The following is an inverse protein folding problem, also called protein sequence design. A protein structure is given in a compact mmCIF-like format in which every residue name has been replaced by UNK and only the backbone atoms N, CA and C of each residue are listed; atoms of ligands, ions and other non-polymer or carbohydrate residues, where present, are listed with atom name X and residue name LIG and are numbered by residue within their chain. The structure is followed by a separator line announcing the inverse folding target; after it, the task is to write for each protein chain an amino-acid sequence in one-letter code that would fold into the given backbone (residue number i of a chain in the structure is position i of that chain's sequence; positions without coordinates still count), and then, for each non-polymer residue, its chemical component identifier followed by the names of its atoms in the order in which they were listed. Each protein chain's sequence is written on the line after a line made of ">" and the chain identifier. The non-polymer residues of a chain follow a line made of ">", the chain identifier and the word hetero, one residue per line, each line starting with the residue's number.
data_IF_500049581915
#
_entry.id   IF_500049581915
#
_cell.length_a   1.000
_cell.length_b   1.000
_cell.length_c   1.000
_cell.angle_alpha   90.00
_cell.angle_beta   90.00
_cell.angle_gamma   90.00
#
_symmetry.space_group_name_H-M   'P 1'
#
loop_
_entity.id
_entity.type
_entity.pdbx_description
1 polymer ?
#
# COMPACT_ATOMS: atom_id res chain seq x y z
N UNK A 1 -2.48 4.03 -31.02
CA UNK A 1 -3.83 3.54 -31.14
C UNK A 1 -4.15 3.39 -29.87
N UNK A 2 -3.86 2.10 -29.58
CA UNK A 2 -4.44 1.46 -28.18
C UNK A 2 -5.01 2.59 -27.11
N UNK A 3 -3.89 3.18 -26.70
CA UNK A 3 -4.28 4.02 -25.46
C UNK A 3 -5.23 5.40 -25.99
N UNK A 4 -5.32 5.53 -26.83
CA UNK A 4 -6.69 6.48 -27.36
C UNK A 4 -7.86 5.95 -27.53
N UNK A 5 -7.80 4.71 -28.09
CA UNK A 5 -8.91 4.19 -27.67
C UNK A 5 -8.97 3.71 -26.70
N UNK A 6 -8.15 3.41 -25.56
CA UNK A 6 -8.77 2.80 -24.16
C UNK A 6 -9.06 3.83 -23.30
N UNK A 7 -8.76 5.30 -23.53
CA UNK A 7 -9.01 6.28 -22.80
C UNK A 7 -10.77 6.66 -23.16
N UNK A 8 -10.79 6.51 -25.00
CA UNK A 8 -12.56 6.99 -24.94
C UNK A 8 -13.42 5.89 -24.58
N UNK A 9 -13.06 4.75 -24.65
CA UNK A 9 -13.85 3.14 -24.29
C UNK A 9 -13.60 3.19 -22.73
N UNK A 10 -13.19 4.00 -21.75
CA UNK A 10 -12.85 3.52 -20.62
C UNK A 10 -14.36 3.80 -19.80
N UNK A 11 -14.62 3.13 -18.58
CA UNK A 11 -16.06 3.89 -18.09
C UNK A 11 -15.46 2.89 -16.59
N UNK A 12 -16.03 4.20 -16.31
CA UNK A 12 -15.71 5.22 -14.54
C UNK A 12 -16.36 4.10 -13.64
N UNK A 13 -16.30 2.68 -13.05
CA UNK A 13 -17.30 2.61 -12.13
C UNK A 13 -16.44 3.27 -10.58
N UNK A 14 -15.65 4.09 -10.84
CA UNK A 14 -15.19 5.09 -9.67
C UNK A 14 -14.10 6.07 -10.51
N UNK A 15 -14.29 7.04 -9.92
CA UNK A 15 -13.53 7.99 -10.23
C UNK A 15 -12.63 8.88 -9.22
N UNK A 16 -11.83 9.97 -9.88
CA UNK A 16 -11.51 11.02 -9.17
C UNK A 16 -11.01 11.77 -10.05
N UNK A 17 -10.41 13.15 -9.83
CA UNK A 17 -9.82 14.21 -10.24
C UNK A 17 -8.32 14.55 -9.86
N UNK A 18 -7.65 14.80 -10.74
CA UNK A 18 -6.07 15.29 -10.78
C UNK A 18 -6.25 16.84 -11.30
N UNK A 19 -5.67 17.94 -10.90
CA UNK A 19 -5.71 18.97 -11.22
C UNK A 19 -3.91 19.11 -11.79
N UNK A 20 -3.28 19.55 -13.08
CA UNK A 20 -2.17 19.22 -13.07
C UNK A 20 -2.02 20.89 -13.66
N UNK A 21 -0.72 21.56 -13.03
CA UNK A 21 -0.62 22.86 -12.88
C UNK A 21 0.65 22.85 -14.08
N UNK A 22 0.95 24.13 -15.12
CA UNK A 22 2.27 23.52 -16.37
C UNK A 22 2.66 24.92 -15.93
N UNK A 23 4.24 24.58 -16.16
CA UNK A 23 5.50 26.05 -16.35
C UNK A 23 5.58 26.62 -17.69
N UNK A 24 5.90 27.65 -17.81
CA UNK A 24 6.15 28.46 -19.16
C UNK A 24 7.48 27.62 -19.36
N UNK A 25 7.55 27.48 -21.19
CA UNK A 25 8.81 27.15 -21.53
C UNK A 25 10.39 27.36 -21.53
N UNK A 26 10.25 28.76 -20.99
CA UNK A 26 11.96 28.50 -20.72
C UNK A 26 12.29 27.87 -19.02
N UNK A 27 11.29 27.13 -18.31
CA UNK A 27 11.61 26.50 -17.32
C UNK A 27 11.60 24.98 -17.39
N UNK A 28 11.65 24.62 -18.72
CA UNK A 28 10.86 23.11 -19.04
C UNK A 28 12.66 22.08 -18.77
N UNK A 29 12.77 21.25 -18.47
CA UNK A 29 14.45 20.50 -17.89
C UNK A 29 14.71 21.42 -16.63
N UNK A 30 13.97 22.18 -16.23
CA UNK A 30 14.85 23.19 -14.93
C UNK A 30 14.70 22.04 -13.49
N UNK A 31 15.10 22.34 -12.78
CA UNK A 31 14.73 21.73 -11.03
C UNK A 31 13.07 22.68 -11.03
N UNK A 32 12.75 21.92 -9.87
CA UNK A 32 11.49 22.88 -9.73
C UNK A 32 11.35 22.87 -8.49
N UNK A 33 11.02 24.09 -7.59
CA UNK A 33 11.20 24.47 -6.66
C UNK A 33 9.86 24.93 -6.10
N UNK A 34 8.86 23.80 -5.06
CA UNK A 34 8.00 24.52 -4.42
C UNK A 34 8.11 24.25 -2.75
N UNK A 35 7.45 25.02 -2.23
CA UNK A 35 7.42 24.88 -0.31
C UNK A 35 6.82 24.14 -0.01
N UNK A 36 7.70 23.17 0.89
CA UNK A 36 7.48 21.99 1.34
C UNK A 36 6.01 22.16 2.23
N UNK A 37 6.39 23.46 2.74
CA UNK A 37 5.13 23.99 4.29
C UNK A 37 3.93 24.05 3.87
N UNK A 38 4.20 25.14 2.52
CA UNK A 38 2.88 25.16 1.63
C UNK A 38 1.93 23.63 1.70
N UNK A 39 2.44 22.84 1.20
CA UNK A 39 2.07 21.48 0.31
C UNK A 39 1.46 20.98 2.09
N UNK A 40 2.43 20.99 2.89
CA UNK A 40 1.95 20.32 4.80
C UNK A 40 0.24 20.95 4.46
N UNK A 41 0.19 22.25 4.85
CA UNK A 41 -0.56 23.25 4.63
C UNK A 41 -1.69 23.09 4.26
N UNK A 42 -1.72 22.87 2.72
CA UNK A 42 -2.36 22.62 1.55
C UNK A 42 -3.21 21.45 2.19
N UNK A 43 -1.98 20.43 1.95
CA UNK A 43 -2.80 18.67 2.71
C UNK A 43 -4.09 18.89 4.39
N UNK A 44 -3.36 19.72 5.15
CA UNK A 44 -4.51 19.75 6.50
C UNK A 44 -4.91 20.51 5.91
N UNK A 45 -5.55 21.59 5.33
CA UNK A 45 -6.85 22.30 4.78
C UNK A 45 -7.67 21.34 4.15
N UNK A 46 -7.23 20.31 3.14
CA UNK A 46 -8.00 19.87 2.21
C UNK A 46 -8.10 18.29 2.67
N UNK A 47 -7.70 17.66 3.13
CA UNK A 47 -7.56 16.43 3.98
C UNK A 47 -9.51 16.48 4.17
N UNK A 48 -10.14 15.14 4.30
CA UNK A 48 -9.48 13.72 3.46
C UNK A 48 -9.34 14.18 1.63
N UNK A 49 -9.82 15.12 1.04
CA UNK A 49 -10.66 15.17 0.01
C UNK A 49 -9.47 15.34 -1.38
N UNK A 50 -8.17 15.57 -0.80
CA UNK A 50 -7.19 15.29 -1.19
C UNK A 50 -5.78 14.35 -1.08
N UNK A 51 -5.28 13.98 -1.84
CA UNK A 51 -4.34 12.71 -1.22
C UNK A 51 -3.05 12.50 -2.30
N UNK A 52 -2.48 11.73 -1.84
CA UNK A 52 -0.81 11.54 -2.35
C UNK A 52 -0.68 13.06 -2.43
N UNK A 53 -0.27 13.62 -2.12
CA UNK A 53 0.72 15.12 -1.65
C UNK A 53 1.51 15.19 -1.63
N UNK A 54 2.02 14.41 -0.25
CA UNK A 54 3.04 14.82 1.03
C UNK A 54 3.08 13.00 1.44
N UNK A 55 4.73 12.90 1.32
CA UNK A 55 4.68 11.39 2.32
C UNK A 55 5.65 12.36 3.58
N UNK A 56 5.00 12.21 4.96
CA UNK A 56 5.30 12.44 6.11
C UNK A 56 6.31 12.07 6.67
N UNK A 57 6.30 10.78 6.68
CA UNK A 57 7.32 9.90 7.09
C UNK A 57 8.81 9.84 6.89
N UNK A 58 8.58 10.02 5.51
CA UNK A 58 9.70 10.65 4.57
C UNK A 58 10.08 11.91 4.44
N UNK A 59 8.96 12.78 4.71
CA UNK A 59 9.33 13.92 4.49
C UNK A 59 9.80 14.24 2.82
N UNK A 60 8.80 13.98 2.51
CA UNK A 60 8.98 13.89 0.42
C UNK A 60 7.41 14.30 0.13
N UNK A 61 7.78 15.43 -0.68
CA UNK A 61 6.67 16.16 -1.59
C UNK A 61 6.58 15.21 -2.51
N UNK A 62 5.27 14.90 -3.24
CA UNK A 62 4.92 13.94 -4.16
C UNK A 62 4.03 14.62 -5.34
N UNK A 63 4.02 15.48 -5.20
CA UNK A 63 2.90 16.27 -6.51
C UNK A 63 3.70 16.82 -7.33
N UNK A 64 5.46 17.11 -6.97
CA UNK A 64 6.14 17.52 -8.31
C UNK A 64 7.12 16.20 -9.03
N UNK A 65 6.95 16.49 -10.76
CA UNK A 65 7.24 15.29 -11.14
C UNK A 65 9.10 16.36 -11.02
N UNK A 66 10.05 14.37 -11.31
CA UNK A 66 10.97 14.67 -11.52
C UNK A 66 11.61 15.14 -12.90
N UNK A 67 11.01 14.56 -13.90
CA UNK A 67 11.24 14.64 -15.01
C UNK A 67 11.09 16.08 -16.34
N UNK A 68 11.80 16.20 -17.30
CA UNK A 68 11.99 17.65 -17.98
C UNK A 68 10.52 18.26 -18.35
N UNK A 69 9.41 17.37 -18.24
CA UNK A 69 8.35 17.64 -18.45
C UNK A 69 7.66 18.79 -17.95
N UNK A 70 6.63 19.52 -19.14
CA UNK A 70 5.97 20.80 -18.91
C UNK A 70 5.23 20.74 -17.32
N UNK A 71 5.07 19.79 -16.76
CA UNK A 71 4.04 19.72 -15.46
C UNK A 71 4.35 20.60 -14.32
N UNK A 72 3.98 21.20 -13.50
CA UNK A 72 4.86 21.91 -12.76
C UNK A 72 4.24 20.85 -11.45
N UNK A 73 3.30 21.13 -11.00
CA UNK A 73 2.91 19.88 -10.22
C UNK A 73 1.42 19.47 -10.23
N UNK A 74 1.15 17.86 -9.82
CA UNK A 74 -0.36 17.43 -10.27
C UNK A 74 -1.02 17.40 -8.20
N UNK A 75 -1.98 17.65 -8.11
CA UNK A 75 -2.85 17.66 -6.89
C UNK A 75 -3.99 16.04 -7.14
N UNK A 76 -3.88 15.48 -6.68
CA UNK A 76 -4.86 14.33 -6.73
C UNK A 76 -6.35 14.50 -5.34
N UNK A 77 -7.41 14.43 -6.27
CA UNK A 77 -8.42 14.54 -5.11
C UNK A 77 -10.05 13.67 -5.58
N UNK A 78 -10.75 13.78 -4.66
CA UNK A 78 -12.28 13.72 -4.92
C UNK A 78 -12.86 14.43 -5.54
N UNK A 79 -12.99 16.02 -5.60
CA UNK A 79 -13.78 16.54 -6.44
C UNK A 79 -12.95 18.40 -6.66
N UNK A 80 -13.42 19.10 -7.60
CA UNK A 80 -12.62 20.06 -8.61
C UNK A 80 -12.41 21.60 -7.33
N UNK A 81 -13.79 21.12 -7.12
CA UNK A 81 -13.76 22.66 -5.19
C UNK A 81 -12.12 22.31 -4.26
N UNK A 82 -11.96 21.06 -4.20
CA UNK A 82 -11.43 20.88 -3.29
C UNK A 82 -9.72 20.95 -4.21
N UNK A 83 -9.72 20.33 -5.38
CA UNK A 83 -8.31 20.85 -5.94
C UNK A 83 -8.19 22.26 -5.84
N UNK A 84 -9.18 22.80 -6.48
CA UNK A 84 -8.62 24.34 -6.43
C UNK A 84 -8.01 25.39 -5.66
N UNK A 85 -9.25 24.87 -4.29
CA UNK A 85 -8.80 25.48 -2.90
C UNK A 85 -7.52 24.70 -2.63
N UNK A 86 -7.04 23.41 -3.34
CA UNK A 86 -5.60 23.34 -2.63
C UNK A 86 -4.74 23.78 -4.12
N UNK A 87 -4.62 24.00 -4.99
CA UNK A 87 -4.27 25.10 -5.67
C UNK A 87 -3.46 26.39 -5.16
N UNK A 88 -4.60 27.40 -4.71
CA UNK A 88 -4.37 28.49 -4.16
C UNK A 88 -3.59 28.48 -2.93
N UNK A 89 -3.24 27.02 -2.43
CA UNK A 89 -2.59 27.54 -1.17
C UNK A 89 -0.96 26.77 -1.35
N UNK A 90 -0.73 26.93 -2.83
CA UNK A 90 0.75 26.23 -2.94
C UNK A 90 1.77 27.69 -3.09
N UNK A 91 2.41 27.41 -2.46
CA UNK A 91 3.43 28.54 -2.83
C UNK A 91 4.31 28.06 -4.02
N UNK A 92 4.97 28.77 -5.47
CA UNK A 92 5.55 28.78 -6.43
C UNK A 92 6.33 29.68 -6.60
N UNK A 93 7.92 30.03 -7.02
CA UNK A 93 8.63 30.98 -7.29
C UNK A 93 8.46 31.22 -8.77
N UNK A 94 7.92 30.45 -9.63
CA UNK A 94 7.37 30.03 -10.89
C UNK A 94 6.82 30.87 -11.35
N UNK A 95 6.38 31.93 -12.29
CA UNK A 95 5.06 32.02 -13.22
C UNK A 95 4.96 30.47 -13.89
N UNK A 96 2.86 30.49 -13.39
CA UNK A 96 2.97 29.05 -14.40
C UNK A 96 2.02 29.42 -15.68
N UNK A 97 2.21 28.69 -16.31
CA UNK A 97 0.75 29.29 -17.51
C UNK A 97 -0.38 28.80 -17.42
N UNK A 98 -0.39 28.38 -16.52
CA UNK A 98 -2.64 27.69 -16.41
C UNK A 98 -1.93 26.38 -15.26
N UNK A 99 -3.37 25.96 -15.59
CA UNK A 99 -3.84 24.34 -15.08
C UNK A 99 -4.92 23.95 -15.86
N UNK A 100 -4.97 22.27 -15.33
CA UNK A 100 -6.18 22.10 -16.21
C UNK A 100 -6.56 20.94 -15.16
N UNK A 101 -7.82 20.93 -15.02
CA UNK A 101 -8.23 19.34 -13.85
C UNK A 101 -8.71 18.17 -14.78
N UNK A 102 -8.11 16.86 -14.69
CA UNK A 102 -8.71 15.73 -15.23
C UNK A 102 -9.71 14.62 -15.13
N UNK A 103 -10.77 14.35 -15.05
CA UNK A 103 -10.81 13.38 -14.60
C UNK A 103 -10.34 11.35 -15.16
N UNK A 104 -9.68 10.91 -13.73
CA UNK A 104 -9.22 9.86 -13.52
C UNK A 104 -9.51 8.81 -12.76
N UNK A 105 -8.71 7.48 -13.28
CA UNK A 105 -9.02 6.49 -12.66
C UNK A 105 -7.83 6.01 -11.64
N UNK A 106 -7.29 7.19 -11.53
CA UNK A 106 -6.02 7.15 -10.34
C UNK A 106 -6.46 6.90 -8.73
N UNK A 107 -5.74 6.12 -8.03
CA UNK A 107 -6.10 6.44 -6.54
C UNK A 107 -7.89 5.32 -6.60
N UNK A 108 -8.17 4.80 -7.51
CA UNK A 108 -9.30 3.90 -7.73
C UNK A 108 -8.73 2.26 -6.86
N UNK A 109 -7.93 1.84 -7.65
CA UNK A 109 -7.38 -0.10 -7.49
C UNK A 109 -8.17 -0.32 -8.64
N UNK A 110 -8.16 -0.11 -9.94
CA UNK A 110 -9.29 -0.56 -10.89
C UNK A 110 -8.85 -1.62 -11.37
N UNK A 111 -6.76 -1.52 -11.49
CA UNK A 111 -6.55 -2.76 -12.06
C UNK A 111 -6.65 -3.58 -11.26
N UNK A 112 -6.85 -3.76 -9.72
CA UNK A 112 -7.04 -5.14 -8.97
C UNK A 112 -8.50 -5.13 -8.40
N UNK A 113 -9.64 -4.97 -10.10
CA UNK A 113 -11.01 -5.66 -9.75
C UNK A 113 -11.36 -7.03 -9.99
N UNK A 114 -10.04 -7.57 -11.29
CA UNK A 114 -9.76 -9.17 -11.18
C UNK A 114 -9.67 -9.96 -10.31
N UNK A 115 -9.81 -11.41 -10.44
CA UNK A 115 -9.08 -12.71 -9.99
C UNK A 115 -7.94 -12.63 -10.60
N UNK A 116 -6.64 -12.66 -9.68
CA UNK A 116 -5.78 -13.77 -10.82
C UNK A 116 -6.02 -15.05 -11.05
N UNK A 117 -5.64 -15.65 -12.24
CA UNK A 117 -6.04 -17.24 -12.30
C UNK A 117 -4.65 -17.74 -11.96
N UNK A 118 -4.39 -18.17 -10.11
CA UNK A 118 -3.12 -18.85 -9.98
C UNK A 118 -2.75 -20.05 -10.26
N UNK A 119 -3.47 -20.73 -11.93
CA UNK A 119 -3.18 -22.16 -11.92
C UNK A 119 -2.04 -21.64 -13.79
N UNK A 120 -2.36 -20.67 -14.33
CA UNK A 120 -1.65 -20.20 -15.00
C UNK A 120 -0.46 -18.80 -14.99
N UNK A 121 -1.20 -18.15 -14.04
CA UNK A 121 -0.53 -16.49 -13.20
C UNK A 121 0.52 -16.05 -14.46
N UNK A 122 -0.51 -15.54 -15.58
CA UNK A 122 0.00 -14.49 -16.92
C UNK A 122 0.69 -13.35 -15.99
N UNK A 123 1.80 -13.64 -17.41
CA UNK A 123 2.47 -12.36 -16.39
C UNK A 123 1.95 -11.16 -17.71
N UNK A 124 1.98 -9.61 -16.53
CA UNK A 124 1.46 -8.53 -17.05
C UNK A 124 0.01 -8.32 -17.07
N UNK A 125 -0.26 -9.52 -16.26
CA UNK A 125 -1.91 -9.30 -15.28
C UNK A 125 -1.60 -8.61 -14.09
N UNK A 126 -2.91 -7.93 -13.35
CA UNK A 126 -2.74 -7.19 -12.17
C UNK A 126 -4.48 -8.27 -11.59
N UNK A 127 -4.22 -8.24 -10.34
CA UNK A 127 -5.83 -8.68 -9.58
C UNK A 127 -5.76 -9.26 -8.54
N UNK A 128 -6.59 -9.69 -7.70
CA UNK A 128 -6.54 -10.71 -6.49
C UNK A 128 -6.43 -12.26 -6.53
N UNK A 129 -5.68 -12.14 -5.43
CA UNK A 129 -5.67 -14.01 -4.84
C UNK A 129 -5.42 -14.02 -3.29
N UNK A 130 -6.79 -14.76 -3.45
CA UNK A 130 -6.78 -15.66 -1.64
C UNK A 130 -6.35 -16.48 -1.71
N UNK A 131 -5.57 -16.74 -0.32
CA UNK A 131 -4.95 -17.86 -0.31
C UNK A 131 -4.55 -17.84 1.31
N UNK A 132 -3.87 -18.90 1.38
CA UNK A 132 -3.26 -19.27 3.21
C UNK A 132 -1.48 -19.44 2.43
N UNK A 133 -0.83 -18.67 3.98
CA UNK A 133 0.58 -18.11 3.78
C UNK A 133 0.86 -20.24 4.33
N UNK A 134 1.91 -20.41 3.31
CA UNK A 134 2.33 -21.56 2.82
C UNK A 134 3.59 -21.69 3.93
N UNK A 135 4.66 -20.39 3.71
CA UNK A 135 5.81 -20.81 4.47
C UNK A 135 5.76 -19.43 5.14
N UNK A 136 6.30 -19.60 6.18
CA UNK A 136 7.23 -18.18 6.78
C UNK A 136 8.21 -17.36 5.63
N UNK A 137 7.45 -16.18 5.74
CA UNK A 137 7.95 -15.09 5.53
C UNK A 137 9.74 -14.52 5.61
N UNK A 138 10.03 -14.50 4.43
CA UNK A 138 11.92 -14.40 4.51
C UNK A 138 12.24 -13.11 3.91
N UNK A 139 13.31 -12.17 4.96
CA UNK A 139 14.02 -11.16 4.14
C UNK A 139 14.76 -11.62 3.23
N UNK A 140 15.07 -10.86 1.80
CA UNK A 140 16.12 -11.13 0.80
C UNK A 140 16.93 -9.77 1.03
N UNK A 141 18.09 -10.28 0.57
CA UNK A 141 19.09 -9.18 0.34
C UNK A 141 18.55 -7.87 -0.06
N UNK A 142 18.59 -6.49 0.66
CA UNK A 142 17.73 -5.32 -0.04
C UNK A 142 16.82 -4.49 0.70
N UNK A 143 15.92 -5.69 1.46
CA UNK A 143 15.17 -5.46 2.91
C UNK A 143 13.73 -5.92 1.60
N UNK A 144 13.82 -6.61 1.01
CA UNK A 144 12.42 -7.22 0.64
C UNK A 144 11.94 -8.67 1.04
N UNK A 145 10.59 -9.02 1.43
CA UNK A 145 9.83 -10.05 2.37
C UNK A 145 9.53 -10.93 0.67
N UNK A 146 9.66 -12.23 1.21
CA UNK A 146 9.38 -12.95 0.29
C UNK A 146 8.42 -13.85 0.60
N UNK A 147 7.47 -14.77 0.73
CA UNK A 147 6.63 -15.76 0.82
C UNK A 147 6.06 -16.50 -0.28
N UNK A 148 5.02 -17.66 -0.19
CA UNK A 148 4.32 -18.46 -0.55
C UNK A 148 2.98 -18.19 -0.35
N UNK A 149 2.07 -18.30 -0.74
CA UNK A 149 0.79 -18.25 -0.72
C UNK A 149 0.07 -19.75 -1.68
N UNK A 150 -0.76 -20.48 -0.97
CA UNK A 150 -1.23 -21.82 -1.50
C UNK A 150 -3.26 -21.23 -1.82
N UNK A 151 -3.35 -20.96 -3.04
CA UNK A 151 -4.86 -20.74 -3.39
C UNK A 151 -5.28 -21.40 -4.45
N UNK A 152 -6.34 -22.22 -4.32
CA UNK A 152 -7.03 -22.90 -5.43
C UNK A 152 -6.33 -24.08 -5.80
N UNK A 153 -5.02 -24.76 -4.97
CA UNK A 153 -4.24 -25.57 -5.04
C UNK A 153 -2.60 -25.36 -5.52
N UNK A 154 -2.30 -24.18 -5.81
CA UNK A 154 -1.56 -23.68 -6.51
C UNK A 154 -1.16 -22.58 -5.82
N UNK A 155 0.58 -23.04 -5.85
CA UNK A 155 1.57 -22.26 -4.77
C UNK A 155 1.67 -20.63 -5.96
N UNK A 156 1.84 -19.76 -4.99
CA UNK A 156 2.18 -18.25 -5.40
C UNK A 156 3.26 -18.11 -4.77
N UNK A 157 3.86 -17.43 -5.56
CA UNK A 157 5.61 -17.11 -4.96
C UNK A 157 4.95 -15.37 -4.61
N UNK A 158 4.80 -14.37 -3.88
CA UNK A 158 4.78 -13.03 -3.85
C UNK A 158 6.13 -12.66 -3.21
N UNK A 159 6.24 -10.67 -3.59
CA UNK A 159 7.29 -10.58 -3.28
C UNK A 159 6.61 -9.14 -2.37
N UNK A 160 7.01 -8.59 -1.49
CA UNK A 160 6.53 -6.82 -1.35
C UNK A 160 8.34 -6.74 -0.99
N UNK A 161 8.37 -5.56 -1.71
CA UNK A 161 9.75 -4.57 -1.94
C UNK A 161 9.55 -3.71 -1.04
N UNK A 162 10.92 -3.91 -0.23
CA UNK A 162 11.31 -2.75 0.94
C UNK A 162 10.75 -1.44 0.35
N UNK A 163 11.02 -0.41 -0.64
CA UNK A 163 10.34 0.55 -0.80
C UNK A 163 8.95 1.07 -0.80
N UNK A 164 8.01 -0.18 -0.76
CA UNK A 164 6.42 -0.06 -0.47
C UNK A 164 6.41 0.17 1.36
N UNK A 165 7.56 0.19 2.58
CA UNK A 165 7.32 0.18 3.44
C UNK A 165 6.53 -1.04 4.54
N UNK A 166 6.30 -2.13 3.78
CA UNK A 166 5.33 -3.44 4.08
C UNK A 166 6.37 -4.65 4.51
N UNK A 167 7.22 -4.67 4.05
CA UNK A 167 7.80 -6.02 4.21
C UNK A 167 8.46 -6.17 5.71
N UNK A 168 8.40 -5.43 6.69
CA UNK A 168 8.50 -5.63 7.93
C UNK A 168 7.47 -6.29 8.43
N UNK A 169 6.12 -5.73 8.28
CA UNK A 169 4.67 -6.06 8.59
C UNK A 169 4.86 -7.57 8.50
N UNK A 170 5.10 -7.67 6.82
CA UNK A 170 4.73 -9.02 6.62
C UNK A 170 5.62 -10.53 7.36
N UNK A 171 7.04 -9.60 7.77
CA UNK A 171 7.82 -10.87 8.56
C UNK A 171 6.98 -11.47 9.51
N UNK A 172 5.75 -10.74 10.12
CA UNK A 172 5.27 -11.05 11.34
C UNK A 172 3.90 -12.29 11.01
N UNK A 173 3.55 -12.28 9.33
CA UNK A 173 2.89 -13.69 8.93
C UNK A 173 3.13 -14.80 9.38
N UNK A 174 2.60 -15.93 9.59
CA UNK A 174 3.28 -17.74 9.30
C UNK A 174 2.23 -18.26 8.69
N UNK A 175 2.59 -19.40 8.22
CA UNK A 175 2.00 -20.49 8.15
C UNK A 175 0.49 -20.89 7.98
N UNK A 176 -0.42 -20.60 7.49
CA UNK A 176 -1.83 -21.19 7.72
C UNK A 176 -2.61 -20.06 7.98
N UNK A 177 -1.90 -18.14 8.38
CA UNK A 177 -2.97 -17.02 8.11
C UNK A 177 -3.43 -17.42 6.65
N UNK A 178 -4.56 -16.35 6.62
CA UNK A 178 -5.74 -16.26 5.64
C UNK A 178 -5.52 -14.85 5.16
N UNK A 179 -5.26 -14.90 3.62
CA UNK A 179 -4.55 -13.39 3.39
C UNK A 179 -5.55 -13.32 2.36
N UNK A 180 -5.39 -12.09 1.87
CA UNK A 180 -6.04 -11.75 0.23
C UNK A 180 -5.12 -10.69 0.12
N UNK A 181 -4.16 -11.22 -1.25
CA UNK A 181 -3.31 -10.13 -1.80
C UNK A 181 -3.84 -9.29 -2.92
N UNK A 182 -3.65 -8.39 -3.15
CA UNK A 182 -3.47 -7.44 -4.59
C UNK A 182 -2.53 -7.14 -4.90
N UNK A 183 -1.97 -7.39 -6.50
CA UNK A 183 -0.74 -6.90 -6.93
C UNK A 183 -0.88 -7.63 -8.81
N UNK A 184 0.36 -7.50 -9.34
CA UNK A 184 0.68 -7.45 -10.88
C UNK A 184 1.94 -8.94 -10.56
N UNK A 185 1.44 -9.68 -11.64
CA UNK A 185 2.07 -10.60 -11.92
C UNK A 185 3.91 -10.42 -13.00
N UNK A 186 4.58 -10.66 -12.22
CA UNK A 186 5.93 -10.19 -12.73
C UNK A 186 6.32 -11.71 -13.49
N UNK A 187 7.11 -11.08 -15.15
CA UNK A 187 7.53 -12.08 -15.71
C UNK A 187 8.38 -13.16 -15.26
N UNK A 188 8.39 -14.53 -15.16
CA UNK A 188 10.06 -14.88 -14.91
C UNK A 188 11.15 -14.57 -15.76
N UNK A 189 12.44 -14.53 -14.46
CA UNK A 189 13.28 -13.72 -14.69
C UNK A 189 14.58 -15.46 -14.61
N UNK A 190 16.08 -15.40 -15.09
CA UNK A 190 16.61 -16.35 -14.65
C UNK A 190 17.06 -16.84 -13.89
N UNK A 191 16.74 -16.08 -12.45
CA UNK A 191 16.76 -16.14 -11.12
C UNK A 191 15.70 -16.56 -10.41
N UNK A 192 14.70 -15.89 -10.74
CA UNK A 192 13.41 -16.13 -10.15
C UNK A 192 12.19 -16.42 -11.14
N UNK A 193 10.96 -17.66 -10.47
CA UNK A 193 10.33 -18.14 -11.39
C UNK A 193 8.89 -16.48 -11.63
N UNK A 194 7.73 -16.67 -11.88
CA UNK A 194 6.94 -15.59 -12.04
C UNK A 194 6.49 -15.37 -10.50
N UNK A 195 6.14 -14.00 -10.21
CA UNK A 195 5.88 -13.61 -8.40
C UNK A 195 5.05 -12.92 -8.89
N UNK A 196 3.96 -12.30 -7.76
CA UNK A 196 3.16 -11.13 -7.80
C UNK A 196 4.03 -10.46 -7.04
N UNK A 197 3.91 -9.12 -7.41
CA UNK A 197 4.53 -8.11 -6.79
C UNK A 197 3.22 -7.78 -5.93
N UNK A 198 3.39 -7.48 -4.53
CA UNK A 198 1.97 -7.17 -3.81
C UNK A 198 1.72 -5.94 -3.89
N UNK A 199 0.75 -5.37 -4.12
CA UNK A 199 0.44 -3.62 -3.79
C UNK A 199 -0.02 -3.11 -2.65
N UNK A 200 -1.06 -4.13 -2.49
CA UNK A 200 -1.69 -4.23 -0.97
C UNK A 200 -1.96 -6.07 -0.21
N UNK A 201 -2.06 -5.92 0.90
CA UNK A 201 -2.43 -7.18 1.51
C UNK A 201 -3.50 -7.01 2.37
N UNK A 202 -4.58 -7.61 2.08
CA UNK A 202 -5.61 -7.75 3.82
C UNK A 202 -5.33 -8.97 4.23
N UNK A 203 -5.54 -9.14 5.83
CA UNK A 203 -5.28 -10.50 6.85
C UNK A 203 -6.46 -10.46 7.23
N UNK A 204 -7.17 -11.32 6.65
CA UNK A 204 -8.77 -11.98 6.69
C UNK A 204 -8.74 -12.93 7.88
N UNK A 205 -7.52 -13.67 8.01
CA UNK A 205 -7.25 -14.75 9.07
C UNK A 205 -6.24 -14.77 9.89
N UNK A 206 -5.44 -14.95 11.06
CA UNK A 206 -4.54 -14.95 11.49
C UNK A 206 -4.63 -16.76 12.29
N UNK A 207 -3.89 -17.08 11.94
CA UNK A 207 -3.77 -18.72 13.16
C UNK A 207 -3.26 -18.34 13.81
N UNK A 208 -3.91 -18.92 15.16
CA UNK A 208 -2.89 -18.50 16.51
C UNK A 208 -1.60 -19.13 16.33
N UNK A 209 -0.82 -18.49 17.10
CA UNK A 209 0.62 -18.65 17.30
C UNK A 209 0.39 -19.61 18.77
N UNK A 210 1.03 -20.33 18.81
CA UNK A 210 1.46 -21.44 19.99
C UNK A 210 2.77 -21.64 19.98
N UNK A 211 3.44 -21.21 21.61
CA UNK A 211 4.73 -21.73 22.11
C UNK A 211 4.31 -22.25 23.42
N UNK A 212 4.94 -23.78 23.32
CA UNK A 212 5.22 -24.68 24.18
C UNK A 212 6.23 -23.81 25.54
N UNK A 213 5.56 -23.51 26.53
CA UNK A 213 6.38 -22.45 27.42
C UNK A 213 6.32 -23.67 28.57
N UNK A 214 7.35 -23.81 29.82
CA UNK A 214 7.36 -24.11 30.89
C UNK A 214 6.08 -23.98 32.04
N UNK A 215 5.54 -24.69 32.12
CA UNK A 215 4.78 -24.22 33.68
C UNK A 215 4.58 -23.41 34.37
N UNK A 216 4.13 -22.53 34.56
CA UNK A 216 4.03 -21.94 36.26
C UNK A 216 3.69 -22.95 37.19
N UNK A 217 4.40 -22.57 38.63
CA UNK A 217 3.99 -23.52 39.83
C UNK A 217 2.89 -23.13 40.11
N UNK A 218 1.59 -23.98 40.39
CA UNK A 218 0.42 -23.33 41.13
C UNK A 218 0.65 -22.62 42.36
N UNK A 219 1.57 -23.11 43.30
CA UNK A 219 1.72 -22.56 44.48
C UNK A 219 2.18 -21.01 45.28
N UNK A 220 3.42 -20.79 44.20
CA UNK A 220 4.18 -19.80 43.85
C UNK A 220 4.41 -19.07 42.98
N UNK A 221 3.49 -19.31 41.77
CA UNK A 221 3.34 -18.89 40.73
C UNK A 221 5.00 -18.92 39.76
N UNK A 222 5.59 -18.97 40.74
CA UNK A 222 7.16 -19.09 39.77
C UNK A 222 7.53 -20.19 38.50
N UNK A 223 8.13 -19.58 37.46
CA UNK A 223 8.20 -20.39 36.28
C UNK A 223 8.95 -21.86 36.33
N UNK A 224 8.52 -22.90 36.39
CA UNK A 224 9.38 -24.39 36.53
C UNK A 224 10.59 -24.47 35.80
N UNK A 225 11.26 -25.14 36.33
CA UNK A 225 12.44 -26.15 35.08
C UNK A 225 12.63 -27.35 34.80
N UNK A 226 12.86 -27.55 33.50
CA UNK A 226 13.09 -29.02 33.27
C UNK A 226 14.36 -29.83 34.30
N UNK A 227 13.65 -30.92 34.15
CA UNK A 227 14.39 -32.19 34.80
C UNK A 227 15.50 -32.97 34.00
N UNK A 228 15.10 -32.62 32.89
CA UNK A 228 15.84 -33.57 31.60
C UNK A 228 14.48 -33.88 30.83
N UNK A 229 15.25 -35.03 29.92
CA UNK A 229 14.33 -34.62 28.70
C UNK A 229 13.61 -36.18 29.07
N UNK A 230 11.92 -35.84 28.93
CA UNK A 230 11.02 -36.74 29.40
C UNK A 230 10.88 -37.40 31.33
N UNK A 231 11.66 -36.21 31.82
CA UNK A 231 11.28 -36.19 33.17
C UNK A 231 10.29 -35.05 33.57
N UNK A 232 9.83 -33.98 32.91
CA UNK A 232 9.14 -33.21 33.25
C UNK A 232 9.87 -31.95 33.85
N UNK A 233 8.77 -31.34 34.54
CA UNK A 233 9.27 -29.77 35.53
C UNK A 233 9.18 -29.82 36.47
N UNK A 234 10.18 -29.25 37.36
CA UNK A 234 10.04 -29.16 38.68
C UNK A 234 9.86 -28.08 39.08
N UNK A 235 9.03 -27.14 40.33
CA UNK A 235 9.39 -26.11 40.68
C UNK A 235 10.25 -25.91 41.50
N UNK A 236 11.60 -25.16 41.69
CA UNK A 236 12.73 -24.63 42.36
C UNK A 236 12.39 -24.30 43.56
N UNK A 237 11.19 -24.04 44.03
CA UNK A 237 10.73 -23.29 45.97
C UNK A 237 10.17 -24.20 46.19
N UNK A 238 8.99 -24.91 45.37
CA UNK A 238 8.15 -25.62 46.12
C UNK A 238 8.05 -27.24 46.26
N UNK A 239 9.21 -28.09 44.81
CA UNK A 239 9.54 -29.16 44.74
C UNK A 239 8.35 -29.74 43.83
N UNK A 240 7.14 -29.19 44.26
CA UNK A 240 6.16 -29.47 42.90
C UNK A 240 5.93 -29.65 41.69
N UNK A 241 6.04 -31.23 41.02
CA UNK A 241 6.26 -31.62 39.48
C UNK A 241 5.61 -31.11 38.48
N UNK A 242 5.53 -31.08 37.84
CA UNK A 242 4.03 -31.43 36.55
C UNK A 242 5.03 -31.69 35.20
N UNK A 243 4.29 -32.78 34.72
CA UNK A 243 4.49 -33.71 33.41
C UNK A 243 5.00 -33.16 31.96
N UNK A 244 3.68 -31.75 31.80
CA UNK A 244 3.52 -31.16 30.37
C UNK A 244 4.12 -29.87 30.26
N UNK A 245 4.45 -29.25 29.21
CA UNK A 245 4.48 -28.18 29.08
C UNK A 245 3.18 -27.52 28.87
N UNK A 246 2.82 -26.26 29.02
CA UNK A 246 1.88 -25.36 28.91
C UNK A 246 2.05 -24.89 27.59
N UNK A 247 1.06 -24.78 26.92
CA UNK A 247 0.34 -24.21 25.60
C UNK A 247 0.17 -22.52 25.80
N UNK A 248 0.99 -21.63 24.99
CA UNK A 248 0.60 -20.26 25.70
C UNK A 248 0.31 -19.80 24.12
N UNK A 249 -0.42 -19.21 23.75
CA UNK A 249 -1.08 -17.99 22.83
C UNK A 249 -0.15 -17.10 23.03
N UNK A 250 1.20 -16.59 21.88
CA UNK A 250 1.83 -15.22 21.37
C UNK A 250 1.54 -14.66 20.53
N UNK A 251 0.75 -13.40 21.48
CA UNK A 251 0.31 -12.58 20.52
C UNK A 251 1.61 -11.97 19.69
N UNK A 252 0.83 -11.81 18.48
CA UNK A 252 1.29 -11.20 17.23
C UNK A 252 1.17 -9.78 16.69
N UNK A 253 2.76 -8.89 16.05
CA UNK A 253 2.34 -7.23 16.26
C UNK A 253 0.91 -7.21 14.61
N UNK A 254 0.59 -8.12 13.83
CA UNK A 254 0.59 -8.09 12.90
C UNK A 254 -1.46 -8.32 13.32
N UNK A 255 -2.23 -7.24 12.56
CA UNK A 255 -3.91 -7.36 12.98
C UNK A 255 -3.81 -8.13 11.68
N UNK A 256 -5.45 -8.06 11.97
CA UNK A 256 -6.77 -8.59 11.01
C UNK A 256 -7.19 -6.80 10.31
N UNK A 257 -6.45 -6.59 9.37
CA UNK A 257 -6.62 -5.26 8.56
C UNK A 257 -6.08 -5.44 6.90
N UNK A 258 -6.31 -4.02 6.40
CA UNK A 258 -5.65 -3.94 5.12
C UNK A 258 -3.88 -3.33 5.65
N UNK A 259 -3.55 -3.93 4.85
CA UNK A 259 -1.88 -3.39 4.90
C UNK A 259 -1.77 -2.50 3.20
N UNK A 260 -1.32 -1.22 3.21
CA UNK A 260 -1.52 -0.52 1.85
C UNK A 260 0.15 -0.10 1.91
N UNK A 261 1.05 -0.01 0.88
CA UNK A 261 1.81 0.65 0.73
C UNK A 261 2.24 1.97 2.03
N UNK A 262 3.53 2.61 1.74
CA UNK A 262 3.61 4.00 2.46
C UNK A 262 2.97 4.70 1.35
N UNK A 263 2.91 6.17 1.08
CA UNK A 263 2.22 7.10 0.54
C UNK A 263 3.26 7.75 -0.98
N UNK A 264 4.64 7.48 -0.77
CA UNK A 264 5.73 7.91 -1.27
C UNK A 264 5.86 6.04 -2.69
N UNK A 265 5.23 5.32 -1.76
CA UNK A 265 5.32 3.84 -2.89
C UNK A 265 4.09 3.52 -3.41
N UNK A 266 2.67 4.32 -3.33
CA UNK A 266 1.76 4.37 -4.02
C UNK A 266 1.69 4.44 -5.29
N UNK A 267 1.37 3.71 -5.73
CA UNK A 267 1.12 3.51 -7.80
C UNK A 267 0.38 4.73 -8.46
N UNK A 268 -0.28 4.98 -9.44
CA UNK A 268 -1.25 5.84 -9.89
C UNK A 268 -2.49 5.50 -9.59
N UNK A 269 -2.62 4.05 -9.50
CA UNK A 269 -4.16 3.51 -9.66
C UNK A 269 -4.26 3.26 -8.11
N UNK A 270 -3.38 2.87 -7.29
CA UNK A 270 -3.16 2.81 -5.85
C UNK A 270 -4.13 3.32 -4.93
N UNK A 271 -5.40 2.52 -4.87
CA UNK A 271 -6.31 3.43 -3.84
C UNK A 271 -6.14 3.86 -2.43
N UNK A 272 -5.99 4.95 -1.96
CA UNK A 272 -5.33 5.66 -0.95
C UNK A 272 -6.02 5.34 0.48
N UNK A 273 -5.84 5.16 1.53
CA UNK A 273 -6.50 4.93 2.55
C UNK A 273 -7.53 5.47 2.69
N UNK A 274 -7.86 6.96 3.13
CA UNK A 274 -8.80 7.81 3.03
C UNK A 274 -10.21 7.45 2.03
N UNK A 275 -9.75 6.64 1.19
CA UNK A 275 -11.14 6.41 -0.01
C UNK A 275 -11.14 4.85 0.04
N UNK A 276 -11.02 4.62 0.97
CA UNK A 276 -11.39 2.88 1.52
C UNK A 276 -13.12 3.39 1.66
N UNK A 277 -13.78 2.36 0.73
CA UNK A 277 -14.90 2.71 1.58
C UNK A 277 -16.17 3.92 0.66
N UNK A 278 -15.06 4.60 -0.16
CA UNK A 278 -15.92 5.70 -1.21
C UNK A 278 -15.79 5.44 -2.43
N UNK A 279 -16.81 5.93 -3.42
CA UNK A 279 -17.01 5.39 -4.76
C UNK A 279 -17.90 6.84 -5.33
N UNK A 280 -17.38 7.32 -6.29
CA UNK A 280 -17.75 8.54 -7.04
C UNK A 280 -17.97 7.94 -8.29
N UNK A 281 -19.01 8.05 -8.85
CA UNK A 281 -19.58 7.60 -10.10
C UNK A 281 -20.05 8.76 -10.83
N UNK A 282 -20.15 9.82 -10.65
CA UNK A 282 -20.46 10.95 -10.96
C UNK A 282 -20.08 12.39 -10.97
N UNK A 283 -18.84 12.65 -10.88
CA UNK A 283 -18.09 13.32 -11.04
C UNK A 283 -18.48 14.15 -12.19
N UNK A 284 -19.12 15.42 -11.89
CA UNK A 284 -19.14 16.13 -13.60
C UNK A 284 -18.57 17.57 -12.82
N UNK A 285 -18.05 18.23 -14.12
CA UNK A 285 -17.68 19.05 -14.53
C UNK A 285 -18.98 19.77 -14.62
N UNK A 286 -19.09 21.17 -13.96
CA UNK A 286 -20.28 21.85 -14.12
C UNK A 286 -19.30 23.26 -14.46
N UNK A 287 -20.02 24.07 -15.02
CA UNK A 287 -19.47 25.81 -15.68
C UNK A 287 -19.43 26.61 -14.95
N UNK A 288 -20.08 26.63 -13.32
CA UNK A 288 -19.84 27.28 -12.35
C UNK A 288 -18.39 26.91 -11.68
N UNK A 289 -17.64 26.00 -11.94
CA UNK A 289 -16.21 25.91 -11.87
C UNK A 289 -15.54 25.85 -13.14
N UNK A 290 -14.48 26.82 -13.04
CA UNK A 290 -12.99 26.49 -14.02
C UNK A 290 -12.61 25.56 -13.37
N UNK A 291 -12.14 24.61 -14.72
CA UNK A 291 -11.82 23.31 -14.46
C UNK A 291 -10.11 23.67 -15.41
N UNK A 292 -10.47 24.63 -16.17
CA UNK A 292 -8.86 25.00 -17.07
C UNK A 292 -9.05 26.20 -16.83
N UNK A 293 -7.75 27.28 -16.82
CA UNK A 293 -7.54 28.56 -16.44
C UNK A 293 -5.94 28.52 -17.64
N UNK A 294 -5.68 29.76 -18.43
CA UNK A 294 -4.89 30.20 -18.77
C UNK A 294 -4.35 31.53 -17.63
N UNK A 295 -3.24 31.53 -16.78
CA UNK A 295 -2.83 32.57 -16.44
C UNK A 295 -2.24 33.70 -17.31
N UNK A 296 -2.39 34.74 -17.48
CA UNK A 296 -1.98 35.80 -18.67
C UNK A 296 -0.74 36.34 -17.91
N UNK A 297 0.09 36.32 -18.88
CA UNK A 297 1.52 36.66 -18.59
C UNK A 297 1.79 38.18 -17.52
#
# INVERSE_FOLDING_TARGET
>A
MVGAIGVIGYQFDDQTVELLSYRTKPHFGKERVISKESVKKMKEKTFPFTFNNIDETKNKVLICPHGPDPVFYGIRGENTKSLLQAAKLIKTQEKLDGYLIFKSNQGTSAHLKNEIDVSELKPYSSGKITGYVLDDPKMEKGGHAFFTIISKGNKVRCAVYEPTGLASEMMHLRKGDKVMIGGAVRKASKKYPRVVNIEFIKILNLKKNLKLTNPLCTKCNKKMKSKGKNQGFQCVKCGKKVKSKKIEVVQRKIKKQMYLPVVSAHRHLTRPRQRIGILNRNIQFDDSVSWFRIFKN
#
